data_IF_927936976334
#
_entry.id   IF_927936976334
#
_cell.length_a   1.000
_cell.length_b   1.000
_cell.length_c   1.000
_cell.angle_alpha   90.00
_cell.angle_beta   90.00
_cell.angle_gamma   90.00
#
_symmetry.space_group_name_H-M   'P 1'
#
loop_
_entity.id
_entity.type
_entity.pdbx_description
1 polymer ?
#
# COMPACT_ATOMS: atom_id res chain seq x y z
N UNK A 1 18.02 25.93 4.73
CA UNK A 1 17.02 25.85 5.48
C UNK A 1 15.87 25.79 4.51
N UNK A 2 15.17 24.80 3.57
CA UNK A 2 13.94 25.31 2.54
C UNK A 2 13.02 24.13 3.57
N UNK A 3 12.23 25.09 4.01
CA UNK A 3 10.94 24.36 4.75
C UNK A 3 10.02 24.11 3.45
N UNK A 4 9.89 23.87 2.33
CA UNK A 4 9.01 23.15 1.44
C UNK A 4 7.72 22.96 2.25
N UNK A 5 7.15 23.69 1.98
CA UNK A 5 5.51 23.99 2.54
C UNK A 5 4.57 23.08 1.73
N UNK A 6 4.49 22.20 2.52
CA UNK A 6 3.79 20.86 2.03
C UNK A 6 2.22 21.03 2.13
N UNK A 7 1.76 22.33 2.47
CA UNK A 7 0.07 22.55 2.76
C UNK A 7 -0.54 22.62 1.99
N UNK A 8 -0.32 22.49 -0.05
CA UNK A 8 -1.37 22.76 -0.81
C UNK A 8 -1.24 21.01 -1.96
N UNK A 9 -0.46 20.60 -1.98
CA UNK A 9 -0.74 19.57 -2.38
C UNK A 9 -1.70 17.68 -2.12
N UNK A 10 -2.59 17.71 -0.95
CA UNK A 10 -3.35 17.39 -0.77
C UNK A 10 -4.90 17.46 -1.60
N UNK A 11 -4.51 17.75 -2.49
CA UNK A 11 -5.39 17.67 -3.77
C UNK A 11 -6.82 16.70 -3.61
N UNK A 12 -7.89 17.40 -3.73
CA UNK A 12 -9.04 15.98 -3.42
C UNK A 12 -9.33 16.13 -5.36
N UNK A 13 -8.96 14.88 -5.38
CA UNK A 13 -9.02 14.50 -6.60
C UNK A 13 -9.53 13.12 -7.31
N UNK A 14 -9.65 12.57 -8.02
CA UNK A 14 -9.67 11.32 -8.26
C UNK A 14 -8.57 10.63 -9.16
N UNK A 15 -8.59 9.67 -8.65
CA UNK A 15 -7.08 8.86 -9.35
C UNK A 15 -7.67 7.57 -10.10
N UNK A 16 -7.52 6.90 -11.48
CA UNK A 16 -7.43 5.98 -11.85
C UNK A 16 -6.47 4.92 -11.77
N UNK A 17 -6.23 3.57 -11.62
CA UNK A 17 -5.63 3.05 -11.06
C UNK A 17 -5.91 1.22 -12.03
N UNK A 18 -5.14 0.60 -11.88
CA UNK A 18 -5.29 -0.90 -12.44
C UNK A 18 -4.34 -1.61 -12.50
N UNK A 19 -4.62 -3.35 -13.01
CA UNK A 19 -3.39 -3.76 -13.18
C UNK A 19 -2.76 -3.68 -14.31
N UNK A 20 -1.81 -4.68 -14.42
CA UNK A 20 -0.55 -4.43 -15.59
C UNK A 20 -1.40 -4.70 -17.13
N UNK A 21 -2.53 -5.66 -17.09
CA UNK A 21 -3.18 -6.24 -18.10
C UNK A 21 -4.61 -5.47 -18.47
N UNK A 22 -4.98 -4.28 -17.95
CA UNK A 22 -5.98 -3.41 -17.85
C UNK A 22 -7.70 -4.37 -17.41
N UNK A 23 -7.24 -5.50 -16.77
CA UNK A 23 -8.75 -5.83 -17.11
C UNK A 23 -9.42 -5.97 -15.68
N UNK A 24 -8.59 -5.71 -14.47
CA UNK A 24 -8.77 -4.35 -13.42
C UNK A 24 -8.49 -3.16 -13.44
N UNK A 25 -10.04 -2.50 -13.48
CA UNK A 25 -9.53 -1.03 -13.13
C UNK A 25 -10.16 -0.33 -11.92
N UNK A 26 -9.53 0.81 -11.47
CA UNK A 26 -10.54 0.92 -9.99
C UNK A 26 -10.59 3.15 -10.30
N UNK A 27 -11.77 3.65 -9.65
CA UNK A 27 -11.32 4.77 -9.52
C UNK A 27 -10.96 5.25 -7.69
N UNK A 28 -10.10 5.55 -7.37
CA UNK A 28 -10.02 6.16 -6.01
C UNK A 28 -10.30 7.32 -5.37
N UNK A 29 -10.66 8.04 -4.84
CA UNK A 29 -10.90 9.45 -4.44
C UNK A 29 -10.19 9.80 -3.40
N UNK A 30 -9.36 11.28 -3.54
CA UNK A 30 -7.89 11.54 -2.53
C UNK A 30 -8.84 12.71 -1.12
N UNK A 31 -8.02 12.96 -0.60
CA UNK A 31 -6.05 12.51 -0.45
C UNK A 31 -6.75 11.28 -0.11
N UNK A 32 -5.19 10.33 -0.64
CA UNK A 32 -4.92 8.94 -0.29
C UNK A 32 -4.41 9.13 0.92
N UNK A 33 -5.07 8.19 2.17
CA UNK A 33 -4.85 8.35 3.59
C UNK A 33 -3.24 8.01 3.93
N UNK A 34 -3.33 7.68 4.90
CA UNK A 34 -1.83 7.58 5.36
C UNK A 34 -0.85 5.78 4.20
N UNK A 35 0.38 6.27 3.93
CA UNK A 35 0.74 5.72 3.27
C UNK A 35 2.53 4.83 4.49
N UNK A 36 2.35 3.49 4.27
CA UNK A 36 3.20 3.23 4.78
C UNK A 36 4.28 1.77 4.24
N UNK A 37 5.37 1.78 3.95
CA UNK A 37 5.85 0.43 3.50
C UNK A 37 6.02 -1.19 4.10
N UNK A 38 5.19 -1.79 3.88
CA UNK A 38 5.22 -2.79 4.95
C UNK A 38 6.27 -3.98 4.46
N UNK A 39 7.11 -4.66 5.61
CA UNK A 39 8.16 -5.67 5.07
C UNK A 39 8.29 -6.63 5.44
N UNK A 40 7.31 -6.90 5.97
CA UNK A 40 6.85 -8.55 6.40
C UNK A 40 6.74 -9.05 5.67
N UNK A 41 6.97 -10.58 5.83
CA UNK A 41 6.91 -11.88 4.79
C UNK A 41 5.77 -12.10 3.53
N UNK A 42 4.57 -11.47 4.50
CA UNK A 42 3.43 -11.73 3.15
C UNK A 42 3.51 -10.57 2.32
N UNK A 43 3.79 -9.77 2.97
CA UNK A 43 3.80 -8.46 1.90
C UNK A 43 4.38 -8.59 0.76
N UNK A 44 5.90 -8.90 1.04
CA UNK A 44 6.98 -9.08 0.40
C UNK A 44 6.58 -10.02 -1.12
N UNK A 45 6.27 -11.39 -0.42
CA UNK A 45 6.06 -12.31 -0.91
C UNK A 45 4.58 -12.00 -1.97
N UNK A 46 3.55 -11.40 -1.68
CA UNK A 46 2.57 -10.78 -2.25
C UNK A 46 2.98 -10.30 -3.54
N UNK A 47 3.72 -9.33 -3.06
CA UNK A 47 4.34 -8.33 -4.26
C UNK A 47 5.84 -8.64 -4.97
N UNK A 48 6.59 -9.78 -4.39
CA UNK A 48 8.09 -10.13 -5.24
C UNK A 48 8.57 -8.83 -5.27
N UNK A 49 8.57 -8.40 -4.03
CA UNK A 49 9.34 -6.93 -3.47
C UNK A 49 10.23 -6.84 -2.22
N UNK A 50 10.90 -6.26 -2.25
CA UNK A 50 11.64 -5.75 -0.78
C UNK A 50 10.60 -5.44 0.63
N UNK A 51 9.20 -4.50 -0.19
CA UNK A 51 8.27 -4.37 0.61
C UNK A 51 6.87 -4.07 -0.01
N UNK A 52 5.97 -3.79 0.70
CA UNK A 52 4.67 -3.82 0.01
C UNK A 52 4.62 -2.06 -0.01
N UNK A 53 4.41 -1.24 -0.94
CA UNK A 53 3.46 0.18 -0.60
C UNK A 53 2.64 0.63 -0.53
N UNK A 54 1.78 0.83 0.37
CA UNK A 54 0.37 0.32 1.07
C UNK A 54 -0.16 1.87 1.49
N UNK A 55 -1.31 2.71 0.57
CA UNK A 55 -2.12 3.57 1.14
C UNK A 55 -3.48 3.23 1.80
N UNK A 56 -3.79 3.41 2.88
CA UNK A 56 -4.69 3.51 3.69
C UNK A 56 -5.91 4.20 3.15
N UNK A 57 -6.72 3.89 2.44
CA UNK A 57 -7.87 4.21 1.92
C UNK A 57 -9.22 3.85 2.50
N UNK A 58 -10.14 4.46 2.70
CA UNK A 58 -11.75 4.15 3.36
C UNK A 58 -11.98 3.74 1.66
N UNK A 59 -12.68 2.52 2.69
CA UNK A 59 -13.98 1.78 1.11
C UNK A 59 -14.81 2.42 0.33
N UNK A 60 -15.18 3.37 1.00
CA UNK A 60 -16.22 4.19 0.11
C UNK A 60 -16.02 5.10 -0.65
N UNK A 61 -13.86 5.49 -0.68
CA UNK A 61 -13.64 6.56 -1.55
C UNK A 61 -13.33 5.27 -2.87
N UNK A 62 -13.47 3.97 -2.80
CA UNK A 62 -12.72 3.02 -3.63
C UNK A 62 -13.64 2.09 -4.29
N UNK A 63 -13.97 2.50 -5.85
CA UNK A 63 -14.89 2.05 -6.63
C UNK A 63 -14.00 1.50 -7.43
N UNK A 64 -14.26 -0.02 -8.08
CA UNK A 64 -13.87 -1.33 -9.36
C UNK A 64 -14.83 -0.38 -10.42
N UNK A 65 -13.61 -0.01 -11.34
CA UNK A 65 -14.45 0.14 -12.34
C UNK A 65 -14.17 -1.22 -13.53
N UNK A 66 -15.22 -1.11 -14.30
CA UNK A 66 -15.59 -2.61 -15.08
C UNK A 66 -15.93 -3.89 -14.67
N UNK A 67 -15.14 -5.54 -14.97
CA UNK A 67 -15.87 -6.10 -14.42
C UNK A 67 -14.50 -6.45 -13.20
N UNK A 68 -15.72 -6.76 -12.02
CA UNK A 68 -15.32 -6.93 -11.15
C UNK A 68 -14.65 -8.86 -11.06
N UNK A 69 -14.94 -9.50 -11.84
CA UNK A 69 -14.86 -10.82 -12.08
C UNK A 69 -13.36 -11.05 -11.78
N UNK A 70 -12.75 -10.38 -12.78
CA UNK A 70 -11.04 -10.40 -12.63
C UNK A 70 -10.24 -10.38 -11.25
N UNK A 71 -10.51 -9.54 -10.33
CA UNK A 71 -10.14 -9.74 -9.01
C UNK A 71 -10.45 -10.90 -7.97
N UNK A 72 -9.26 -11.57 -7.79
CA UNK A 72 -9.26 -12.90 -6.69
C UNK A 72 -8.94 -12.28 -5.33
N UNK A 73 -9.15 -12.80 -4.18
CA UNK A 73 -8.50 -12.60 -3.20
C UNK A 73 -7.91 -14.15 -2.46
N UNK A 74 -6.62 -14.00 -1.53
CA UNK A 74 -6.44 -14.74 -1.33
C UNK A 74 -6.49 -14.36 0.28
N UNK A 75 -6.56 -15.27 0.71
CA UNK A 75 -6.65 -15.08 2.75
C UNK A 75 -5.04 -15.43 2.86
N UNK A 76 -4.51 -14.54 3.45
CA UNK A 76 -2.83 -14.61 3.55
C UNK A 76 -2.43 -15.38 5.60
N UNK A 77 -3.42 -14.53 5.98
CA UNK A 77 -3.41 -15.06 7.32
C UNK A 77 -5.01 -14.90 8.06
N UNK A 78 -5.35 -15.32 8.75
CA UNK A 78 -6.84 -15.54 9.44
C UNK A 78 -6.60 -13.94 9.68
N UNK A 79 -7.99 -13.64 8.83
CA UNK A 79 -8.82 -12.23 8.74
C UNK A 79 -8.32 -11.10 7.95
N UNK A 80 -7.32 -11.26 6.72
CA UNK A 80 -6.59 -10.96 6.23
C UNK A 80 -6.34 -11.49 4.46
N UNK A 81 -7.04 -10.43 3.99
CA UNK A 81 -7.00 -10.76 2.52
C UNK A 81 -6.51 -10.22 1.28
N UNK A 82 -5.71 -10.85 0.78
CA UNK A 82 -4.93 -10.01 -0.53
C UNK A 82 -5.69 -9.86 -1.62
N UNK A 83 -5.89 -8.98 -2.25
CA UNK A 83 -6.67 -9.09 -3.93
C UNK A 83 -5.68 -8.90 -4.74
N UNK A 84 -5.91 -9.33 -5.65
CA UNK A 84 -5.09 -9.48 -7.31
C UNK A 84 -5.94 -9.53 -8.35
N UNK A 85 -4.92 -9.26 -9.18
CA UNK A 85 -5.93 -9.90 -11.04
C UNK A 85 -5.64 -11.10 -11.01
N UNK A 86 -6.51 -11.98 -11.78
CA UNK A 86 -6.73 -12.77 -12.25
C UNK A 86 -6.25 -13.37 -13.00
N UNK A 87 -6.07 -12.45 -14.16
CA UNK A 87 -5.36 -12.73 -15.39
C UNK A 87 -3.78 -12.54 -16.03
N UNK A 88 -3.49 -11.43 -14.80
CA UNK A 88 -2.39 -10.91 -15.10
C UNK A 88 -1.22 -10.96 -13.55
N UNK A 89 -1.87 -11.50 -12.39
CA UNK A 89 -0.92 -11.70 -10.98
C UNK A 89 -1.08 -10.24 -10.46
N UNK A 90 -1.37 -9.47 -11.26
CA UNK A 90 -0.98 -8.13 -10.34
C UNK A 90 -1.48 -8.17 -8.99
N UNK A 91 -0.70 -7.32 -7.87
CA UNK A 91 -1.63 -7.03 -6.55
C UNK A 91 -2.54 -5.74 -6.91
N UNK A 92 -3.65 -5.86 -5.95
CA UNK A 92 -4.63 -4.65 -6.03
C UNK A 92 -4.70 -4.30 -4.60
N UNK A 93 -4.83 -4.87 -3.61
CA UNK A 93 -5.43 -4.18 -2.39
C UNK A 93 -5.10 -5.39 -1.14
N UNK A 94 -5.06 -4.51 -0.27
CA UNK A 94 -5.40 -5.84 1.27
C UNK A 94 -6.75 -5.35 2.09
N UNK A 95 -7.36 -6.07 2.40
CA UNK A 95 -8.35 -5.79 3.11
C UNK A 95 -7.90 -7.09 4.79
N UNK A 96 -8.77 -6.12 6.35
CA UNK A 96 -8.51 -6.96 7.10
C UNK A 96 -9.87 -6.33 7.47
N UNK A 97 -10.02 -7.92 8.55
CA UNK A 97 -11.86 -7.84 8.88
C UNK A 97 -12.03 -6.83 10.10
N UNK A 98 -10.39 -6.85 10.87
CA UNK A 98 -11.06 -5.95 12.14
C UNK A 98 -10.89 -4.27 11.50
N UNK A 99 -10.40 -3.82 10.42
CA UNK A 99 -10.26 -2.44 10.02
C UNK A 99 -10.95 -2.39 8.88
N UNK A 100 -12.29 -3.27 8.56
CA UNK A 100 -13.09 -3.55 7.41
C UNK A 100 -13.54 -2.06 6.56
N UNK A 101 -14.04 -0.97 7.11
CA UNK A 101 -13.75 0.60 6.60
C UNK A 101 -12.75 1.04 5.72
N UNK A 102 -11.90 0.56 5.47
CA UNK A 102 -10.38 0.62 5.01
C UNK A 102 -10.26 -0.35 3.92
N UNK A 103 -9.49 -0.27 3.23
CA UNK A 103 -8.49 -1.10 1.95
C UNK A 103 -6.87 -0.38 2.24
N UNK A 104 -6.01 -1.62 2.21
CA UNK A 104 -4.31 -1.13 1.49
C UNK A 104 -4.33 -1.33 0.55
N UNK A 105 -4.63 -0.26 -0.24
CA UNK A 105 -4.70 0.29 -2.09
C UNK A 105 -3.06 0.00 -2.20
N UNK A 106 -2.56 -1.14 -3.21
CA UNK A 106 -1.35 -1.04 -3.49
C UNK A 106 -0.82 0.30 -4.68
N UNK A 107 0.27 1.39 -4.20
CA UNK A 107 0.68 2.31 -4.76
C UNK A 107 1.24 1.92 -6.35
N UNK A 108 2.04 0.70 -6.27
CA UNK A 108 2.06 0.82 -7.57
C UNK A 108 1.28 0.57 -8.94
N UNK A 109 -0.19 0.51 -8.55
CA UNK A 109 -1.19 0.14 -9.09
C UNK A 109 -2.17 1.93 -10.05
N UNK A 110 -1.26 2.57 -8.98
CA UNK A 110 -1.65 4.33 -9.59
C UNK A 110 -0.68 4.64 -10.47
N UNK A 111 -0.87 5.72 -11.22
CA UNK A 111 0.21 6.67 -12.24
C UNK A 111 1.01 7.34 -11.18
N UNK A 112 2.10 7.85 -11.88
CA UNK A 112 3.02 8.18 -10.60
C UNK A 112 3.28 9.57 -10.26
N UNK A 113 1.92 10.34 -11.06
CA UNK A 113 2.28 11.61 -10.42
C UNK A 113 0.83 12.15 -9.21
N UNK A 114 0.08 10.81 -8.95
CA UNK A 114 -0.12 10.71 -7.80
C UNK A 114 0.52 10.99 -6.66
N UNK A 115 0.20 12.34 -6.03
CA UNK A 115 0.86 12.86 -4.31
C UNK A 115 0.29 11.94 -3.34
N UNK A 116 1.44 11.86 -3.22
CA UNK A 116 1.58 10.42 -1.37
C UNK A 116 2.36 10.58 -0.86
N UNK A 117 1.88 10.82 0.41
CA UNK A 117 2.96 11.21 1.60
C UNK A 117 3.59 9.54 2.46
N UNK A 118 4.76 9.25 2.23
CA UNK A 118 5.08 8.36 2.52
C UNK A 118 5.52 8.36 4.20
N UNK A 119 4.93 7.79 4.99
CA UNK A 119 5.22 7.99 6.52
C UNK A 119 5.84 7.36 7.75
N UNK A 120 5.94 6.20 6.95
CA UNK A 120 6.97 4.98 7.92
C UNK A 120 7.08 3.55 7.29
N UNK A 121 8.50 3.00 7.71
CA UNK A 121 7.77 1.73 7.11
C UNK A 121 7.97 0.95 8.49
N UNK A 122 6.84 0.29 8.22
CA UNK A 122 6.58 -1.26 9.26
C UNK A 122 7.49 -2.63 9.01
N UNK A 123 6.80 -3.28 9.88
CA UNK A 123 7.23 -4.72 10.03
C UNK A 123 9.33 -4.85 9.97
N UNK A 124 9.98 -3.76 9.93
CA UNK A 124 11.10 -3.87 10.07
C UNK A 124 12.20 -4.94 10.30
N UNK A 125 11.30 -5.35 11.47
CA UNK A 125 11.99 -6.91 12.14
C UNK A 125 12.02 -7.86 11.37
N UNK A 126 11.48 -7.74 9.98
CA UNK A 126 11.54 -8.76 9.06
C UNK A 126 11.77 -8.60 7.63
N UNK A 127 12.59 -7.36 7.87
CA UNK A 127 13.29 -6.86 6.56
C UNK A 127 13.86 -7.83 5.87
N UNK A 128 14.12 -7.88 4.66
CA UNK A 128 15.22 -8.83 3.89
C UNK A 128 16.56 -7.97 3.78
N UNK A 129 17.41 -9.29 4.24
CA UNK A 129 18.83 -8.32 4.77
C UNK A 129 19.82 -7.93 3.32
N UNK A 130 19.11 -8.52 2.50
CA UNK A 130 19.65 -7.56 0.99
C UNK A 130 19.20 -5.94 0.57
N UNK A 131 18.21 -5.35 1.57
CA UNK A 131 17.06 -4.42 0.83
C UNK A 131 18.10 -3.13 2.06
N UNK A 132 18.32 -1.93 1.86
CA UNK A 132 18.68 -1.03 2.90
C UNK A 132 17.49 -0.05 2.80
N UNK A 133 17.71 0.93 3.67
CA UNK A 133 16.64 1.55 4.53
C UNK A 133 17.16 2.93 4.55
N UNK A 134 17.83 4.21 3.93
CA UNK A 134 18.50 4.93 3.96
C UNK A 134 17.63 6.29 3.33
N UNK A 135 15.61 6.54 3.35
CA UNK A 135 15.43 7.46 3.43
C UNK A 135 15.51 8.55 5.02
N UNK A 136 15.44 8.08 5.84
CA UNK A 136 15.35 8.92 7.18
C UNK A 136 14.28 9.24 7.60
N UNK A 137 12.98 8.05 7.25
CA UNK A 137 11.59 7.82 7.59
C UNK A 137 11.78 6.90 8.66
N UNK A 138 10.49 7.04 9.84
CA UNK A 138 10.70 6.20 10.44
C UNK A 138 10.51 4.83 10.34
N UNK A 139 11.52 3.95 11.59
CA UNK A 139 11.08 2.32 11.15
C UNK A 139 10.13 1.99 12.42
N UNK A 140 9.55 1.43 12.62
CA UNK A 140 9.05 0.31 13.48
C UNK A 140 8.99 -1.18 13.08
N UNK A 141 9.53 -2.06 14.07
CA UNK A 141 9.84 -3.09 14.15
C UNK A 141 8.82 -4.13 13.75
N UNK A 142 7.38 -4.25 14.35
CA UNK A 142 6.12 -4.51 13.30
C UNK A 142 5.38 -3.35 13.46
N UNK A 143 3.83 -3.25 13.73
CA UNK A 143 2.95 -2.19 13.36
C UNK A 143 3.46 -0.71 14.06
N UNK A 144 2.53 0.30 13.66
CA UNK A 144 3.22 1.31 13.88
C UNK A 144 3.07 1.96 15.46
N UNK A 145 2.65 0.76 15.99
CA UNK A 145 2.65 1.00 17.53
C UNK A 145 3.40 0.09 18.38
N UNK A 146 4.51 -0.55 17.28
CA UNK A 146 5.77 -0.83 18.15
C UNK A 146 6.84 -0.14 18.34
N UNK A 147 8.08 -0.37 19.13
CA UNK A 147 9.20 0.06 19.01
C UNK A 147 9.49 0.66 17.59
N UNK A 148 10.30 2.04 17.37
CA UNK A 148 11.21 1.95 16.98
C UNK A 148 12.54 1.32 16.63
N UNK A 149 13.21 0.75 15.46
CA UNK A 149 14.15 -0.02 15.18
C UNK A 149 15.10 0.68 14.40
N UNK A 150 16.23 0.37 14.41
CA UNK A 150 17.79 0.59 13.37
C UNK A 150 17.23 -0.21 12.29
N UNK A 151 16.97 0.72 11.14
CA UNK A 151 16.96 -0.50 10.33
C UNK A 151 17.92 -1.38 9.01
N UNK A 152 19.44 -0.58 9.89
CA UNK A 152 20.57 -1.33 9.27
C UNK A 152 21.37 -1.64 10.95
N UNK A 153 21.98 -2.16 11.38
CA UNK A 153 22.58 -2.14 12.89
C UNK A 153 23.28 -2.66 12.77
#
# INVERSE_FOLDING_TARGET
MAQRCYSSWMSEGKFQGGCLCGAFQFEVEGPLGEVRLCHCDLCKRANGSAYSANARVPLERFKVVGETKTIKEFESSPGAWKAFCSTCGSPAYSRIEWDKDFIRLRLGTLPRDVPVDITAHVWVGSKALWDRIADGLPCFEQGADSPFIDPDP
#
